data_IF_674691575720
#
_entry.id   IF_674691575720
#
_cell.length_a   1.000
_cell.length_b   1.000
_cell.length_c   1.000
_cell.angle_alpha   90.00
_cell.angle_beta   90.00
_cell.angle_gamma   90.00
#
_symmetry.space_group_name_H-M   'P 1'
#
loop_
_entity.id
_entity.type
_entity.pdbx_description
1 polymer ?
#
# COMPACT_ATOMS: atom_id res chain seq x y z
N UNK A 1 -20.35 -24.05 4.63
CA UNK A 1 -19.87 -23.73 3.49
C UNK A 1 -18.41 -24.24 3.96
N UNK A 2 -17.43 -24.81 2.42
CA UNK A 2 -16.27 -25.26 2.75
C UNK A 2 -16.04 -24.71 1.39
N UNK A 3 -14.42 -24.91 0.94
CA UNK A 3 -13.78 -24.30 -0.25
C UNK A 3 -13.80 -25.98 -0.85
N UNK A 4 -14.52 -25.78 -2.20
CA UNK A 4 -14.56 -27.53 -2.78
C UNK A 4 -13.36 -26.94 -4.35
N UNK A 5 -12.92 -25.74 -4.73
CA UNK A 5 -11.66 -25.54 -5.57
C UNK A 5 -11.02 -24.43 -5.31
N UNK A 6 -10.30 -23.97 -6.06
CA UNK A 6 -8.85 -23.20 -5.89
C UNK A 6 -8.22 -23.06 -7.57
N UNK A 7 -8.17 -21.96 -7.92
CA UNK A 7 -7.53 -22.00 -9.35
C UNK A 7 -6.98 -20.56 -8.56
N UNK A 8 -5.22 -20.86 -9.61
CA UNK A 8 -3.94 -20.08 -9.34
C UNK A 8 -3.80 -19.41 -10.30
N UNK A 9 -3.99 -18.11 -10.70
CA UNK A 9 -3.95 -17.84 -12.31
C UNK A 9 -2.79 -16.22 -11.93
N UNK A 10 -1.41 -16.65 -12.80
CA UNK A 10 -0.46 -15.81 -12.57
C UNK A 10 -0.84 -14.67 -13.56
N UNK A 11 -0.24 -13.56 -13.48
CA UNK A 11 -0.78 -12.39 -14.05
C UNK A 11 0.83 -11.41 -14.54
N UNK A 12 0.57 -10.38 -15.36
CA UNK A 12 1.43 -9.66 -15.83
C UNK A 12 1.13 -8.43 -16.06
N UNK A 13 0.71 -7.34 -15.54
CA UNK A 13 0.12 -6.17 -16.14
C UNK A 13 1.12 -5.16 -16.17
N UNK A 14 1.01 -4.41 -16.74
CA UNK A 14 2.78 -3.55 -17.50
C UNK A 14 1.99 -2.01 -17.04
N UNK A 15 3.38 -1.48 -17.01
CA UNK A 15 3.45 -0.16 -16.29
C UNK A 15 2.69 0.68 -17.53
N UNK A 16 2.20 1.59 -17.44
CA UNK A 16 1.50 2.76 -18.16
C UNK A 16 3.06 3.08 -19.36
N UNK A 17 2.69 3.46 -20.39
CA UNK A 17 3.66 3.50 -21.38
C UNK A 17 4.62 4.73 -20.90
N UNK A 18 4.30 5.75 -20.69
CA UNK A 18 5.30 6.46 -20.35
C UNK A 18 5.92 6.63 -18.92
N UNK A 19 5.63 5.31 -18.60
CA UNK A 19 6.42 5.15 -17.06
C UNK A 19 7.44 4.44 -17.44
N UNK A 20 7.13 3.23 -18.48
CA UNK A 20 8.22 2.10 -18.78
C UNK A 20 9.63 2.41 -18.76
N UNK A 21 10.23 3.38 -19.51
CA UNK A 21 11.39 3.59 -19.41
C UNK A 21 11.90 4.34 -17.86
N UNK A 22 11.71 4.65 -17.53
CA UNK A 22 11.73 5.16 -16.22
C UNK A 22 12.07 4.43 -15.38
N UNK A 23 10.81 3.37 -15.20
CA UNK A 23 10.56 2.06 -14.39
C UNK A 23 12.16 1.37 -14.90
N UNK A 24 12.33 0.83 -15.86
CA UNK A 24 13.02 0.37 -16.48
C UNK A 24 14.56 0.72 -15.94
N UNK A 25 14.83 1.92 -15.87
CA UNK A 25 15.86 2.96 -15.65
C UNK A 25 16.44 2.28 -14.02
N UNK A 26 15.16 2.76 -13.18
CA UNK A 26 15.26 2.32 -11.50
C UNK A 26 15.39 1.43 -11.12
N UNK A 27 14.69 -0.02 -11.73
CA UNK A 27 14.54 -0.97 -11.23
C UNK A 27 15.73 -1.95 -12.19
N UNK A 28 16.63 -1.51 -12.71
CA UNK A 28 17.84 -1.86 -13.46
C UNK A 28 17.65 -2.97 -14.32
N UNK A 29 16.01 -3.47 -14.56
CA UNK A 29 15.81 -4.36 -15.05
C UNK A 29 15.74 -4.39 -16.84
N UNK A 30 15.96 -5.37 -17.72
CA UNK A 30 16.15 -5.38 -19.29
C UNK A 30 14.96 -5.54 -19.94
N UNK A 31 13.85 -5.94 -18.93
CA UNK A 31 12.70 -6.02 -19.45
C UNK A 31 11.87 -4.93 -19.04
N UNK A 32 10.34 -4.74 -19.70
CA UNK A 32 9.62 -3.55 -19.29
C UNK A 32 9.00 -4.21 -18.12
N UNK A 33 9.09 -3.23 -16.87
CA UNK A 33 8.72 -3.63 -15.67
C UNK A 33 7.08 -3.65 -15.63
N UNK A 34 6.57 -4.35 -14.94
CA UNK A 34 5.22 -5.08 -14.67
C UNK A 34 4.96 -5.34 -13.42
N UNK A 35 3.47 -5.10 -13.21
CA UNK A 35 2.91 -6.05 -11.79
C UNK A 35 3.06 -7.55 -12.03
N UNK A 36 3.40 -8.45 -11.25
CA UNK A 36 3.53 -9.50 -11.50
C UNK A 36 2.47 -10.29 -10.39
N UNK A 37 1.55 -10.98 -9.94
CA UNK A 37 1.37 -11.27 -9.22
C UNK A 37 0.37 -12.40 -9.23
N UNK A 38 -0.58 -13.36 -8.44
CA UNK A 38 -1.51 -14.10 -8.83
C UNK A 38 -3.08 -13.56 -8.38
N UNK A 39 -3.92 -14.32 -9.11
CA UNK A 39 -5.39 -14.19 -8.62
C UNK A 39 -5.52 -15.29 -8.49
N UNK A 40 -6.80 -15.06 -6.86
CA UNK A 40 -6.95 -16.57 -6.82
C UNK A 40 -8.60 -16.41 -6.54
N UNK A 41 -9.02 -17.49 -7.09
CA UNK A 41 -10.69 -18.06 -7.64
C UNK A 41 -10.81 -19.06 -6.66
N UNK A 42 -11.37 -18.63 -5.68
CA UNK A 42 -11.83 -19.89 -4.90
C UNK A 42 -13.44 -20.33 -4.84
N UNK A 43 -13.86 -21.35 -4.96
CA UNK A 43 -15.25 -21.64 -5.52
C UNK A 43 -15.34 -22.83 -3.62
N UNK A 44 -17.06 -22.53 -3.84
CA UNK A 44 -17.76 -22.96 -2.71
C UNK A 44 -18.50 -23.91 -2.59
N UNK A 45 -18.54 -25.53 -1.49
CA UNK A 45 -19.95 -26.27 -1.70
C UNK A 45 -21.73 -25.27 -1.86
N UNK A 46 -21.35 -24.41 -1.51
CA UNK A 46 -22.28 -23.53 -1.51
C UNK A 46 -22.54 -22.48 -2.92
N UNK A 47 -21.78 -22.79 -4.00
CA UNK A 47 -22.01 -21.83 -4.76
C UNK A 47 -21.71 -20.51 -4.99
N UNK A 48 -20.66 -20.07 -3.80
CA UNK A 48 -20.10 -18.48 -4.18
C UNK A 48 -19.25 -19.10 -4.13
N UNK A 49 -17.96 -17.56 -4.73
CA UNK A 49 -17.31 -17.57 -5.63
C UNK A 49 -16.21 -16.19 -4.71
N UNK A 50 -15.43 -16.34 -4.50
CA UNK A 50 -14.41 -15.32 -3.53
C UNK A 50 -13.45 -15.02 -3.93
N UNK A 51 -12.50 -13.42 -4.31
CA UNK A 51 -11.73 -13.45 -4.85
C UNK A 51 -10.41 -13.05 -4.51
N UNK A 52 -9.42 -12.79 -4.45
CA UNK A 52 -8.32 -12.93 -3.56
C UNK A 52 -6.78 -12.63 -4.74
N UNK A 53 -6.10 -12.20 -4.17
CA UNK A 53 -4.78 -11.43 -5.54
C UNK A 53 -3.24 -11.87 -3.72
N UNK A 54 -2.63 -12.30 -4.79
CA UNK A 54 -1.26 -12.04 -3.58
C UNK A 54 -0.33 -12.99 -4.13
N UNK A 55 1.07 -13.18 -3.39
CA UNK A 55 1.97 -14.03 -4.37
C UNK A 55 1.43 -15.53 -4.22
N UNK A 56 2.44 -16.64 -5.02
CA UNK A 56 2.51 -17.94 -5.88
C UNK A 56 2.31 -18.73 -4.46
N UNK A 57 1.15 -19.08 -4.37
CA UNK A 57 0.82 -20.07 -3.35
C UNK A 57 1.00 -21.69 -3.72
N UNK A 58 1.57 -21.88 -5.17
CA UNK A 58 1.98 -23.07 -5.39
C UNK A 58 0.90 -24.52 -5.63
N UNK A 59 0.93 -25.28 -5.21
CA UNK A 59 1.03 -26.65 -4.62
C UNK A 59 -0.02 -26.79 -3.42
N UNK A 60 0.29 -25.54 -2.80
CA UNK A 60 0.19 -25.49 -1.17
C UNK A 60 -1.10 -25.27 -1.08
N UNK A 61 -2.02 -24.61 -2.10
CA UNK A 61 -3.15 -24.16 -2.61
C UNK A 61 -4.11 -25.06 -2.16
N UNK A 62 -4.10 -26.75 -2.45
CA UNK A 62 -4.95 -27.58 -2.04
C UNK A 62 -5.12 -28.53 -0.98
N UNK A 63 -4.14 -27.25 0.48
CA UNK A 63 -4.31 -27.75 1.67
C UNK A 63 -5.83 -27.11 2.11
N UNK A 64 -6.17 -26.41 1.50
CA UNK A 64 -7.17 -25.42 1.90
C UNK A 64 -8.56 -26.09 0.97
N UNK A 65 -8.69 -26.74 0.39
CA UNK A 65 -9.48 -27.37 0.09
C UNK A 65 -10.35 -28.63 1.34
N UNK A 66 -11.77 -28.45 1.29
CA UNK A 66 -12.68 -29.06 2.49
C UNK A 66 -12.81 -28.42 3.74
N UNK A 67 -11.91 -27.07 3.86
CA UNK A 67 -12.10 -26.38 5.00
C UNK A 67 -12.77 -25.33 4.82
N UNK A 68 -13.50 -24.77 6.14
CA UNK A 68 -14.21 -23.73 5.91
C UNK A 68 -13.43 -22.02 5.62
N UNK A 69 -13.84 -21.49 5.13
CA UNK A 69 -13.28 -20.16 5.07
C UNK A 69 -12.72 -19.00 6.00
N UNK A 70 -13.70 -18.97 7.01
CA UNK A 70 -13.50 -18.54 7.94
C UNK A 70 -12.48 -19.24 9.08
N UNK A 71 -12.09 -19.99 9.37
CA UNK A 71 -10.27 -20.64 9.67
C UNK A 71 -9.50 -19.75 8.81
N UNK A 72 -9.44 -19.23 7.73
CA UNK A 72 -8.48 -18.44 7.34
C UNK A 72 -8.36 -17.28 7.70
N UNK A 73 -9.28 -16.35 8.42
CA UNK A 73 -9.35 -14.66 8.16
C UNK A 73 -7.93 -14.44 8.72
N UNK A 74 -7.97 -14.68 9.83
CA UNK A 74 -6.33 -14.51 10.42
C UNK A 74 -4.92 -15.67 10.35
N UNK A 75 -5.27 -16.07 9.49
CA UNK A 75 -3.88 -16.72 8.62
C UNK A 75 -3.04 -16.38 7.67
N UNK A 76 -2.04 -15.42 8.05
CA UNK A 76 -1.10 -14.18 6.97
C UNK A 76 -0.29 -15.37 6.14
N UNK A 77 -0.18 -16.69 6.07
CA UNK A 77 0.36 -17.29 5.43
C UNK A 77 -0.40 -18.06 4.47
N UNK A 78 -2.00 -18.13 4.44
CA UNK A 78 -3.05 -18.66 3.07
C UNK A 78 -2.70 -17.10 1.82
N UNK A 79 -2.34 -15.82 1.96
CA UNK A 79 -1.70 -15.17 1.33
C UNK A 79 -3.09 -14.49 0.23
N UNK A 80 -3.01 -14.62 -0.77
CA UNK A 80 -3.94 -14.29 -1.82
C UNK A 80 -5.77 -15.10 -1.38
N UNK A 81 -5.45 -16.55 -0.51
CA UNK A 81 -6.20 -16.88 -0.65
C UNK A 81 -7.37 -16.59 0.90
N UNK A 82 -6.43 -15.78 1.74
CA UNK A 82 -7.03 -15.25 2.82
C UNK A 82 -7.82 -14.12 2.35
N UNK A 83 -7.40 -13.62 1.37
CA UNK A 83 -8.34 -11.96 0.59
C UNK A 83 -9.67 -13.07 0.37
N UNK A 84 -9.67 -13.85 -0.63
CA UNK A 84 -10.88 -14.85 -0.74
C UNK A 84 -11.59 -15.41 -0.16
N UNK A 85 -11.25 -15.47 0.96
CA UNK A 85 -11.64 -15.91 2.28
C UNK A 85 -12.93 -15.05 3.20
N UNK A 86 -12.09 -13.48 3.19
CA UNK A 86 -12.73 -12.23 3.55
C UNK A 86 -13.73 -11.92 2.48
N UNK A 87 -13.73 -12.10 1.05
CA UNK A 87 -14.96 -11.98 0.43
C UNK A 87 -16.00 -12.68 0.42
N UNK A 88 -15.33 -14.35 0.38
CA UNK A 88 -16.12 -15.46 0.76
C UNK A 88 -17.31 -15.44 2.25
N UNK A 89 -16.89 -14.99 3.36
CA UNK A 89 -17.29 -14.90 4.36
C UNK A 89 -18.37 -13.48 4.34
N UNK A 90 -17.66 -12.52 3.56
CA UNK A 90 -18.75 -11.40 3.92
C UNK A 90 -19.80 -11.43 2.60
N UNK A 91 -19.88 -11.98 1.51
CA UNK A 91 -20.93 -12.55 0.92
C UNK A 91 -21.88 -13.58 1.32
N UNK A 92 -21.26 -14.77 1.79
CA UNK A 92 -21.84 -15.85 2.63
C UNK A 92 -23.12 -15.07 3.92
N UNK A 93 -22.43 -13.66 4.85
CA UNK A 93 -23.79 -12.76 5.48
C UNK A 93 -24.30 -11.61 4.89
N UNK A 94 -24.15 -11.43 3.50
CA UNK A 94 -24.12 -10.58 2.70
C UNK A 94 -23.86 -9.15 3.79
N UNK A 95 -22.68 -9.00 3.86
CA UNK A 95 -22.06 -7.95 4.29
C UNK A 95 -20.59 -7.66 3.67
N UNK A 96 -20.00 -6.61 3.91
CA UNK A 96 -18.98 -6.36 3.33
C UNK A 96 -18.00 -6.43 4.39
N UNK A 97 -16.54 -6.57 3.59
CA UNK A 97 -15.76 -7.30 4.41
C UNK A 97 -15.03 -6.64 5.19
N UNK A 98 -15.06 -5.56 5.69
CA UNK A 98 -14.55 -4.57 7.04
C UNK A 98 -15.59 -5.27 7.80
N UNK A 99 -16.76 -5.60 8.01
CA UNK A 99 -17.70 -6.14 8.69
C UNK A 99 -16.68 -7.51 10.12
N UNK A 100 -16.23 -7.78 9.05
CA UNK A 100 -15.14 -8.75 9.83
C UNK A 100 -14.02 -8.76 11.14
N UNK A 101 -13.23 -7.60 10.63
CA UNK A 101 -12.72 -6.76 11.64
C UNK A 101 -13.81 -5.74 12.45
N UNK A 102 -14.95 -5.49 12.96
CA UNK A 102 -15.50 -4.77 13.31
C UNK A 102 -16.51 -3.78 12.64
N UNK A 103 -17.07 -2.75 13.65
CA UNK A 103 -17.60 -1.41 12.95
C UNK A 103 -17.32 -0.82 12.04
N UNK A 104 -17.53 -0.19 10.97
CA UNK A 104 -16.83 0.85 10.39
C UNK A 104 -16.80 1.68 11.09
N UNK A 105 -15.65 2.64 11.01
CA UNK A 105 -15.36 3.76 11.63
C UNK A 105 -15.09 4.69 10.54
N UNK A 106 -15.18 4.80 9.45
CA UNK A 106 -15.19 5.45 7.99
C UNK A 106 -15.41 4.88 6.59
N UNK A 107 -16.13 5.59 6.06
CA UNK A 107 -16.33 5.38 4.63
C UNK A 107 -15.65 5.71 3.27
N UNK A 108 -14.87 6.33 3.61
CA UNK A 108 -13.60 7.00 2.45
C UNK A 108 -12.53 7.09 3.58
N UNK A 109 -11.24 6.30 2.50
CA UNK A 109 -9.83 6.52 2.78
C UNK A 109 -8.78 7.56 2.29
N UNK A 110 -8.09 8.04 2.85
CA UNK A 110 -6.77 9.02 2.54
C UNK A 110 -6.02 8.18 1.41
N UNK A 111 -5.95 8.81 0.60
CA UNK A 111 -5.09 7.85 -0.81
C UNK A 111 -3.73 8.61 -0.74
N UNK A 112 -2.82 7.90 -0.82
CA UNK A 112 -1.43 8.60 -1.86
C UNK A 112 -1.32 8.08 -2.84
N UNK A 113 -0.62 8.86 -3.80
CA UNK A 113 0.00 8.64 -5.34
C UNK A 113 1.08 7.87 -4.85
N UNK A 114 1.97 7.58 -5.28
CA UNK A 114 3.32 6.60 -5.36
C UNK A 114 4.17 6.86 -6.68
N UNK A 115 5.30 7.58 -6.36
CA UNK A 115 6.63 6.93 -7.74
C UNK A 115 7.72 6.99 -7.13
N UNK A 116 8.27 6.12 -7.91
CA UNK A 116 9.79 5.60 -7.95
C UNK A 116 10.67 6.89 -7.93
N UNK A 117 12.00 7.14 -7.93
CA UNK A 117 12.96 8.23 -8.01
C UNK A 117 12.93 8.14 -9.59
N UNK A 118 12.57 9.02 -10.08
CA UNK A 118 12.63 9.91 -11.45
C UNK A 118 13.02 10.99 -11.29
N UNK A 119 13.69 11.20 -12.89
CA UNK A 119 14.12 13.03 -13.20
C UNK A 119 13.25 13.89 -12.41
N UNK A 120 13.36 14.96 -11.96
CA UNK A 120 12.66 16.37 -11.87
C UNK A 120 11.93 16.78 -12.75
N UNK A 121 11.84 16.66 -13.97
CA UNK A 121 11.02 16.79 -14.73
C UNK A 121 9.36 16.08 -15.10
N UNK A 122 9.81 14.67 -14.70
CA UNK A 122 8.65 13.39 -14.63
C UNK A 122 8.15 13.39 -13.38
N UNK A 123 9.10 13.96 -12.20
CA UNK A 123 8.27 13.76 -11.33
C UNK A 123 7.21 15.07 -10.55
N UNK A 124 7.54 16.42 -11.69
CA UNK A 124 6.89 17.92 -11.71
C UNK A 124 5.38 16.96 -12.57
N UNK A 125 5.57 16.16 -13.91
CA UNK A 125 4.65 15.76 -14.28
C UNK A 125 3.38 15.01 -13.51
N UNK A 126 3.90 13.80 -13.32
CA UNK A 126 3.36 12.90 -12.44
C UNK A 126 3.02 13.71 -10.91
N UNK A 127 3.20 15.05 -10.48
CA UNK A 127 2.76 15.54 -9.51
C UNK A 127 1.26 16.03 -10.03
N UNK A 128 1.86 16.30 -11.17
CA UNK A 128 0.29 17.31 -11.60
C UNK A 128 -0.60 16.52 -11.78
N UNK A 129 -0.20 15.25 -12.96
CA UNK A 129 -1.41 14.29 -13.06
C UNK A 129 -1.84 13.56 -12.02
N UNK A 130 -1.14 13.21 -10.90
CA UNK A 130 -1.81 12.82 -9.42
C UNK A 130 -2.66 13.87 -8.71
N UNK A 131 -2.51 15.14 -9.04
CA UNK A 131 -3.28 16.48 -8.26
C UNK A 131 -4.77 16.42 -9.07
N UNK A 132 -4.71 16.71 -10.52
CA UNK A 132 -5.70 16.08 -11.76
C UNK A 132 -6.77 14.73 -11.33
N UNK A 133 -5.70 13.42 -11.18
CA UNK A 133 -6.36 12.25 -10.89
C UNK A 133 -7.15 12.97 -9.13
N UNK A 134 -7.33 13.73 -8.30
CA UNK A 134 -7.83 14.02 -6.97
C UNK A 134 -6.92 14.03 -6.00
N UNK A 135 -5.47 12.76 -5.92
CA UNK A 135 -4.54 12.71 -4.91
C UNK A 135 -4.39 14.19 -4.39
N UNK A 136 -4.18 13.99 -2.88
CA UNK A 136 -3.50 15.34 -2.02
C UNK A 136 -2.54 14.85 -1.51
N UNK A 137 -2.27 13.28 -1.40
CA UNK A 137 -0.52 13.37 -1.50
C UNK A 137 -0.03 12.52 -1.92
N UNK A 138 1.18 12.39 -2.48
CA UNK A 138 1.78 11.76 -2.85
C UNK A 138 3.51 11.41 -2.76
N UNK A 139 3.79 10.18 -2.22
CA UNK A 139 4.86 9.40 -2.14
C UNK A 139 6.08 9.24 -2.68
N UNK A 140 7.62 9.94 -2.56
CA UNK A 140 8.30 9.96 -4.06
C UNK A 140 9.26 9.17 -3.34
N UNK A 141 9.78 8.03 -4.35
CA UNK A 141 10.99 7.45 -3.79
C UNK A 141 12.63 8.06 -4.07
N UNK A 142 13.05 8.61 -2.80
CA UNK A 142 14.26 9.09 -2.94
C UNK A 142 15.26 8.08 -3.17
N UNK A 143 16.81 8.28 -4.11
CA UNK A 143 17.40 7.73 -4.20
C UNK A 143 18.78 8.21 -4.32
N UNK A 144 20.14 7.74 -4.20
CA UNK A 144 21.39 8.73 -4.46
C UNK A 144 21.89 9.62 -5.84
N UNK A 145 21.38 8.76 -6.77
CA UNK A 145 21.13 9.10 -8.03
C UNK A 145 20.52 10.60 -8.29
N UNK A 146 19.67 10.77 -7.90
CA UNK A 146 18.88 11.91 -8.19
C UNK A 146 18.94 12.73 -7.01
N UNK A 147 18.70 14.05 -7.45
CA UNK A 147 18.56 15.18 -5.70
C UNK A 147 17.22 15.14 -5.51
N UNK A 148 16.92 14.68 -4.15
CA UNK A 148 15.42 14.77 -3.87
C UNK A 148 15.38 15.95 -3.72
N UNK A 149 16.03 17.06 -3.47
CA UNK A 149 15.53 18.90 -3.36
C UNK A 149 15.52 19.35 -4.74
N UNK A 150 15.85 19.05 -5.64
CA UNK A 150 15.42 19.13 -6.80
C UNK A 150 14.16 18.58 -7.21
N UNK A 151 13.79 17.39 -7.38
CA UNK A 151 12.40 15.98 -7.71
C UNK A 151 11.51 16.82 -6.60
N UNK A 152 11.70 17.38 -5.20
CA UNK A 152 10.99 18.38 -4.45
C UNK A 152 10.32 19.86 -5.20
N UNK A 153 11.10 19.93 -5.35
CA UNK A 153 11.26 22.09 -6.12
C UNK A 153 10.26 21.69 -7.62
N UNK A 154 10.96 20.78 -7.89
CA UNK A 154 9.67 20.17 -9.21
C UNK A 154 8.45 19.51 -8.91
N UNK A 155 8.24 19.40 -8.27
CA UNK A 155 7.35 18.97 -7.70
C UNK A 155 5.86 19.58 -7.42
N UNK A 156 6.62 20.56 -6.37
CA UNK A 156 5.57 21.95 -6.18
C UNK A 156 5.80 22.93 -6.69
N UNK A 157 6.38 23.08 -7.77
CA UNK A 157 6.30 24.14 -8.25
C UNK A 157 5.13 24.58 -8.99
N UNK A 158 3.85 25.34 -8.75
CA UNK A 158 3.04 26.00 -9.04
C UNK A 158 1.72 24.83 -8.41
N UNK A 159 1.83 24.04 -7.51
CA UNK A 159 1.44 23.38 -6.88
C UNK A 159 0.57 23.71 -5.67
N UNK A 160 -0.73 24.05 -5.92
CA UNK A 160 -1.92 24.14 -4.48
C UNK A 160 -1.31 23.77 -3.12
N UNK A 161 -1.62 24.33 -2.00
CA UNK A 161 -1.06 24.07 -0.68
C UNK A 161 -1.48 23.16 0.06
N UNK A 162 -2.78 22.57 -0.34
CA UNK A 162 -3.44 21.07 0.13
C UNK A 162 -2.56 20.14 -0.26
N UNK A 163 -1.44 20.65 -1.50
CA UNK A 163 -0.72 19.40 -1.72
C UNK A 163 0.43 18.52 -1.36
N UNK A 164 0.66 17.84 -0.48
CA UNK A 164 1.47 17.28 0.55
C UNK A 164 2.51 16.36 -0.31
N UNK A 165 3.74 16.00 0.35
CA UNK A 165 5.00 15.31 -0.11
C UNK A 165 5.63 14.07 0.97
N UNK A 166 5.69 13.16 1.32
CA UNK A 166 6.13 12.13 1.75
C UNK A 166 7.83 11.97 0.78
N UNK A 167 8.25 12.09 1.51
CA UNK A 167 9.78 11.96 1.09
C UNK A 167 10.16 10.23 1.59
N UNK A 168 10.76 9.32 0.98
CA UNK A 168 11.19 7.84 1.24
C UNK A 168 12.42 7.58 0.57
N UNK A 169 13.35 7.63 1.55
CA UNK A 169 14.78 7.45 1.33
C UNK A 169 15.19 5.93 1.10
N UNK A 170 14.41 5.29 1.85
CA UNK A 170 14.71 3.89 2.66
C UNK A 170 15.98 3.78 3.08
N UNK A 171 16.45 4.67 3.78
CA UNK A 171 17.32 4.54 4.58
C UNK A 171 18.89 4.91 3.61
N UNK A 172 18.74 5.59 3.17
CA UNK A 172 19.45 5.88 1.68
C UNK A 172 20.52 7.33 2.05
N UNK A 173 20.01 8.24 3.18
CA UNK A 173 20.71 9.00 3.56
C UNK A 173 21.88 9.19 4.42
N UNK A 174 22.18 7.74 4.95
CA UNK A 174 22.94 7.59 5.51
C UNK A 174 23.45 7.47 6.93
N UNK A 175 24.33 8.40 7.51
CA UNK A 175 24.53 8.57 8.45
C UNK A 175 23.66 9.69 9.17
N UNK A 176 22.74 9.57 10.59
CA UNK A 176 21.93 10.77 11.22
C UNK A 176 22.27 12.73 10.90
N UNK A 177 23.68 12.47 10.72
CA UNK A 177 24.81 13.81 10.69
C UNK A 177 24.35 14.21 9.34
N UNK A 178 24.28 13.30 8.63
CA UNK A 178 24.40 13.34 7.09
C UNK A 178 23.33 13.72 6.44
N UNK A 179 22.10 12.81 6.77
CA UNK A 179 20.58 12.65 6.23
C UNK A 179 20.24 14.40 6.87
N UNK A 180 20.36 14.43 8.06
CA UNK A 180 20.40 16.37 8.55
C UNK A 180 20.12 17.19 7.85
N UNK A 181 21.66 17.27 6.92
CA UNK A 181 22.01 17.97 5.33
C UNK A 181 20.95 18.22 4.81
N UNK A 182 20.18 17.23 4.31
CA UNK A 182 19.41 16.84 2.89
C UNK A 182 18.36 17.62 3.59
N UNK A 183 17.65 17.48 5.07
CA UNK A 183 16.33 17.58 5.77
C UNK A 183 16.35 18.60 5.81
N UNK A 184 17.10 19.31 6.08
CA UNK A 184 17.00 21.12 6.20
C UNK A 184 16.75 21.56 5.29
N UNK A 185 17.50 21.21 4.01
CA UNK A 185 17.13 22.02 2.52
C UNK A 185 15.49 21.99 2.34
N UNK A 186 15.28 20.32 2.83
CA UNK A 186 13.76 20.19 2.63
C UNK A 186 13.10 20.71 3.26
N UNK A 187 12.96 21.47 4.64
CA UNK A 187 12.46 22.39 5.60
C UNK A 187 12.41 23.92 4.47
N UNK A 188 12.50 24.19 3.69
CA UNK A 188 12.67 24.69 2.57
C UNK A 188 10.81 24.82 1.63
N UNK A 189 10.49 23.73 1.69
CA UNK A 189 9.09 23.35 0.83
C UNK A 189 8.38 23.10 2.04
N UNK A 190 7.12 24.10 2.29
CA UNK A 190 5.99 23.93 3.08
C UNK A 190 5.41 22.69 2.46
N UNK A 191 5.24 22.15 1.23
CA UNK A 191 4.81 20.79 0.96
C UNK A 191 5.51 19.44 1.61
N UNK A 192 6.47 19.05 2.05
CA UNK A 192 7.15 18.46 2.77
C UNK A 192 6.60 18.04 3.69
N UNK A 193 4.98 16.65 3.52
CA UNK A 193 4.90 16.55 4.99
C UNK A 193 5.13 15.32 5.81
N UNK A 194 6.57 14.54 5.39
CA UNK A 194 6.69 13.69 6.17
C UNK A 194 7.91 13.24 5.67
N UNK A 195 8.92 12.16 6.42
CA UNK A 195 9.71 11.13 5.79
C UNK A 195 10.05 10.03 6.38
N UNK A 196 10.40 9.29 5.66
CA UNK A 196 9.91 7.78 5.43
C UNK A 196 11.15 7.16 5.52
N UNK A 197 11.39 6.43 6.36
CA UNK A 197 12.74 5.41 6.61
C UNK A 197 14.40 6.92 6.35
N UNK A 198 14.48 7.82 6.42
CA UNK A 198 15.55 8.66 5.77
C UNK A 198 16.76 7.92 6.00
N UNK A 199 16.96 7.41 7.35
CA UNK A 199 18.20 6.61 7.73
C UNK A 199 18.09 5.04 7.94
N UNK A 200 18.92 4.34 8.11
CA UNK A 200 18.71 2.91 7.98
C UNK A 200 17.69 2.55 9.44
N UNK A 201 16.98 1.32 9.11
CA UNK A 201 16.22 1.39 10.01
C UNK A 201 16.63 0.60 11.70
N UNK A 202 17.48 0.35 11.57
CA UNK A 202 18.37 -0.54 13.01
C UNK A 202 19.40 0.49 13.33
N UNK A 203 19.38 1.62 12.74
CA UNK A 203 20.16 3.34 13.94
C UNK A 203 18.84 3.71 15.05
N UNK A 204 18.75 2.86 15.59
CA UNK A 204 17.65 3.85 16.69
C UNK A 204 18.30 4.98 17.26
N UNK A 205 19.05 4.75 17.48
CA UNK A 205 19.80 6.27 17.86
C UNK A 205 19.88 7.70 17.17
N UNK A 206 19.99 7.07 15.94
CA UNK A 206 20.02 7.76 14.92
C UNK A 206 18.63 8.23 14.88
N UNK A 207 17.56 7.58 15.11
CA UNK A 207 16.30 8.24 14.74
C UNK A 207 16.13 9.20 15.86
N UNK A 208 16.20 8.56 17.46
CA UNK A 208 16.77 9.47 18.75
C UNK A 208 16.98 10.83 18.23
N UNK A 209 18.08 11.10 17.38
CA UNK A 209 18.78 12.26 17.25
C UNK A 209 18.53 12.98 16.40
N UNK A 210 17.82 12.28 15.14
CA UNK A 210 17.19 13.34 14.23
C UNK A 210 15.84 13.94 14.66
N UNK A 211 14.85 13.25 15.58
CA UNK A 211 13.78 13.30 16.21
C UNK A 211 13.37 14.36 17.38
N UNK A 212 15.12 14.74 17.62
CA UNK A 212 15.38 16.20 18.77
C UNK A 212 15.83 17.38 17.68
N UNK A 213 16.24 17.25 16.25
CA UNK A 213 17.07 17.96 15.61
C UNK A 213 15.73 18.74 14.78
N UNK A 214 14.93 17.91 13.82
CA UNK A 214 13.83 18.26 12.89
C UNK A 214 12.51 18.32 12.95
N UNK A 215 11.94 18.95 12.57
CA UNK A 215 9.98 19.05 13.12
C UNK A 215 9.33 18.26 12.09
N UNK A 216 9.82 17.34 11.08
CA UNK A 216 8.92 16.26 10.79
C UNK A 216 8.79 15.46 11.28
N UNK A 217 7.39 14.82 10.60
CA UNK A 217 6.86 13.82 11.28
C UNK A 217 7.69 12.27 10.63
N UNK A 218 8.54 11.70 11.09
CA UNK A 218 9.29 10.20 10.60
C UNK A 218 8.01 8.99 10.55
N UNK A 219 8.15 8.71 9.44
CA UNK A 219 7.44 6.97 9.41
C UNK A 219 8.31 6.18 9.18
N UNK A 220 7.93 5.13 10.10
CA UNK A 220 8.74 3.65 9.99
C UNK A 220 8.28 2.24 9.38
N UNK A 221 8.88 1.91 8.87
CA UNK A 221 7.96 -0.05 8.49
C UNK A 221 7.87 -0.25 9.76
N UNK A 222 6.64 -1.16 9.84
CA UNK A 222 6.30 -1.91 11.13
C UNK A 222 6.58 -3.14 10.62
N UNK A 223 8.15 -3.66 11.03
CA UNK A 223 9.14 -4.69 10.82
C UNK A 223 10.27 -4.51 12.02
N UNK A 224 11.38 -4.21 11.59
CA UNK A 224 12.25 -3.61 12.01
C UNK A 224 12.45 -2.45 12.74
N UNK A 225 13.13 -1.30 13.42
CA UNK A 225 12.73 -1.95 15.10
C UNK A 225 10.84 -2.87 15.12
N UNK A 226 10.97 -3.37 15.88
CA UNK A 226 9.38 -3.80 15.57
C UNK A 226 8.51 -2.25 16.22
N UNK A 227 7.21 -2.84 16.23
CA UNK A 227 6.27 -1.69 16.72
C UNK A 227 6.47 -1.02 17.94
N UNK A 228 6.49 -2.36 18.85
CA UNK A 228 6.43 -2.21 20.20
C UNK A 228 8.18 -1.65 20.36
N UNK A 229 9.10 -1.69 19.87
CA UNK A 229 10.14 -0.82 20.18
C UNK A 229 10.13 0.09 19.62
N UNK A 230 9.72 0.86 18.82
CA UNK A 230 9.25 2.04 17.92
C UNK A 230 8.40 2.46 18.75
N UNK A 231 7.76 2.01 19.60
CA UNK A 231 6.90 3.02 20.24
C UNK A 231 7.69 3.44 21.59
N UNK A 232 8.04 2.23 22.47
CA UNK A 232 8.90 2.68 23.91
C UNK A 232 10.01 3.57 23.62
N UNK A 233 10.93 3.59 22.11
CA UNK A 233 11.91 4.45 22.05
C UNK A 233 11.28 5.73 21.67
N UNK A 234 10.54 5.85 21.01
CA UNK A 234 9.65 7.47 20.35
C UNK A 234 10.39 7.35 19.59
N UNK A 235 10.53 6.35 18.01
CA UNK A 235 11.51 6.70 17.29
C UNK A 235 10.91 6.77 15.69
N UNK A 236 8.99 6.80 15.72
CA UNK A 236 8.58 7.38 15.15
C UNK A 236 7.20 8.42 15.23
N UNK A 237 6.34 8.59 14.08
CA UNK A 237 5.45 9.28 14.59
C UNK A 237 4.19 8.22 13.62
N UNK A 238 4.51 8.04 12.51
CA UNK A 238 3.52 7.17 11.44
C UNK A 238 4.37 5.34 11.58
N UNK A 239 3.58 4.55 11.39
CA UNK A 239 4.01 2.86 10.87
C UNK A 239 3.61 3.10 9.38
N UNK A 240 4.38 2.47 8.89
CA UNK A 240 4.55 2.06 7.64
C UNK A 240 4.32 0.58 7.23
N UNK A 241 3.11 -0.57 6.68
CA UNK A 241 2.82 -1.83 7.23
C UNK A 241 3.07 -1.69 5.39
N UNK A 242 3.88 -2.46 4.92
CA UNK A 242 4.07 -3.29 4.05
C UNK A 242 3.20 -3.96 3.35
N UNK A 243 2.32 -4.78 2.51
CA UNK A 243 1.51 -5.60 2.30
C UNK A 243 0.88 -6.36 3.63
N UNK A 244 0.36 -6.56 4.51
CA UNK A 244 0.06 -7.54 5.76
C UNK A 244 -1.46 -7.99 5.60
N UNK A 245 -1.74 -9.18 5.44
CA UNK A 245 -3.13 -9.56 5.39
C UNK A 245 -3.79 -9.15 6.04
N UNK A 246 -3.62 -9.54 7.45
CA UNK A 246 -4.75 -9.01 8.83
C UNK A 246 -3.80 -9.38 9.96
N UNK A 247 -3.92 -10.90 10.49
CA UNK A 247 -3.42 -10.94 11.83
C UNK A 247 -2.01 -10.13 12.08
N UNK A 248 -1.03 -10.07 11.66
CA UNK A 248 0.12 -9.31 11.96
C UNK A 248 -0.26 -7.31 11.64
N UNK A 249 -1.22 -6.96 10.47
CA UNK A 249 -1.65 -5.46 10.74
C UNK A 249 -2.54 -5.35 11.90
N UNK A 250 -3.59 -5.99 12.22
CA UNK A 250 -4.56 -5.86 13.35
C UNK A 250 -3.66 -5.82 14.71
N UNK A 251 -2.68 -6.74 15.27
CA UNK A 251 -1.68 -6.93 15.69
C UNK A 251 -0.66 -5.40 16.20
N UNK A 252 0.02 -5.52 14.69
CA UNK A 252 0.66 -4.02 15.03
C UNK A 252 0.16 -2.39 15.37
N UNK A 253 -1.23 -2.51 14.45
CA UNK A 253 -2.16 -1.58 14.94
C UNK A 253 -2.38 -1.45 16.26
N UNK A 254 -2.97 -2.58 16.92
CA UNK A 254 -3.14 -2.65 18.32
C UNK A 254 -1.97 -2.40 18.92
N UNK A 255 -0.96 -2.88 19.11
CA UNK A 255 0.21 -2.26 19.88
C UNK A 255 0.19 -0.22 19.71
N UNK A 256 0.40 -0.07 18.27
CA UNK A 256 0.60 1.51 17.78
C UNK A 256 -0.41 2.39 18.43
N UNK A 257 -1.42 1.95 19.03
CA UNK A 257 -3.03 2.46 19.14
C UNK A 257 -2.55 2.25 21.00
N UNK A 258 -1.97 1.17 21.20
CA UNK A 258 -1.79 1.17 22.81
C UNK A 258 -0.67 2.32 23.12
N UNK A 259 0.23 3.05 22.39
CA UNK A 259 1.41 3.36 22.26
C UNK A 259 1.49 4.59 21.87
N UNK A 260 0.62 5.71 22.50
CA UNK A 260 0.20 7.31 21.92
C UNK A 260 -0.42 7.26 20.83
N UNK A 261 -1.42 6.21 20.45
CA UNK A 261 -2.25 6.79 19.07
C UNK A 261 -1.82 6.50 17.84
N UNK A 262 -0.95 5.87 17.88
CA UNK A 262 -0.09 6.34 16.56
C UNK A 262 -0.81 5.28 15.26
N UNK A 263 -0.57 6.36 14.11
CA UNK A 263 -1.14 6.06 12.87
C UNK A 263 -0.20 5.01 11.79
N UNK A 264 -1.22 3.96 11.23
CA UNK A 264 -0.57 3.10 10.08
C UNK A 264 -0.71 4.04 8.56
N UNK A 265 0.00 3.71 8.01
CA UNK A 265 0.38 4.08 6.55
C UNK A 265 0.26 2.60 5.81
N UNK A 266 -0.54 2.37 4.66
CA UNK A 266 -0.78 0.73 4.69
C UNK A 266 -0.37 0.66 2.92
N UNK A 267 0.98 0.58 2.38
CA UNK A 267 1.40 0.04 1.19
C UNK A 267 0.39 -0.94 0.95
N UNK A 268 -0.14 -0.49 -0.66
CA UNK A 268 -0.61 -1.55 -1.69
C UNK A 268 0.36 -2.49 -2.00
N UNK A 269 1.72 -2.38 -2.33
CA UNK A 269 2.96 -2.94 -2.85
C UNK A 269 2.45 -2.88 -4.02
N UNK A 270 3.26 -3.94 -4.92
CA UNK A 270 2.73 -4.23 -6.53
C UNK A 270 1.25 -4.60 -7.16
N UNK A 271 0.68 -4.14 -6.23
CA UNK A 271 -0.97 -5.37 -6.85
C UNK A 271 -1.79 -4.42 -7.53
N UNK A 272 -2.75 -5.74 -7.32
CA UNK A 272 -3.96 -4.89 -8.39
C UNK A 272 -5.67 -4.58 -7.49
N UNK A 273 -6.62 -4.30 -8.03
CA UNK A 273 -7.51 -2.95 -7.28
C UNK A 273 -8.41 -4.91 -6.60
N UNK A 274 -8.03 -5.77 -6.52
CA UNK A 274 -8.65 -6.58 -5.34
C UNK A 274 -8.13 -6.44 -4.26
N UNK A 275 -6.76 -6.68 -4.32
CA UNK A 275 -6.04 -6.29 -3.07
C UNK A 275 -6.48 -5.02 -2.46
N UNK A 276 -6.17 -4.08 -3.11
CA UNK A 276 -6.48 -2.81 -3.05
C UNK A 276 -8.24 -2.47 -2.33
N UNK A 277 -9.11 -3.03 -2.79
CA UNK A 277 -10.42 -2.87 -2.30
C UNK A 277 -10.62 -3.80 -0.46
N UNK A 278 -9.60 -4.90 -0.29
CA UNK A 278 -9.32 -5.40 0.80
C UNK A 278 -8.50 -4.77 1.72
N UNK A 279 -7.70 -4.10 1.48
CA UNK A 279 -6.88 -2.69 2.27
C UNK A 279 -8.12 -1.52 2.58
N UNK A 280 -8.80 -1.20 1.61
CA UNK A 280 -10.38 -0.03 1.89
C UNK A 280 -10.90 -0.46 2.96
N UNK A 281 -11.19 -2.23 3.07
CA UNK A 281 -12.22 -2.79 4.00
C UNK A 281 -11.39 -2.71 5.12
N UNK A 282 -10.27 -3.12 5.19
CA UNK A 282 -9.46 -2.97 6.63
C UNK A 282 -9.08 -1.68 7.53
N UNK A 283 -9.29 -0.31 6.00
CA UNK A 283 -9.27 1.15 7.02
C UNK A 283 -10.46 1.32 7.38
N UNK A 284 -11.37 0.92 6.62
CA UNK A 284 -12.70 1.18 7.10
C UNK A 284 -12.92 0.54 8.66
N UNK A 285 -12.53 -0.60 9.55
CA UNK A 285 -12.77 -1.01 10.42
C UNK A 285 -11.68 -0.76 11.45
N UNK A 286 -9.94 -0.94 11.02
CA UNK A 286 -9.28 -0.52 11.65
C UNK A 286 -8.74 0.80 11.96
N UNK A 287 -9.54 1.35 12.68
CA UNK A 287 -9.32 2.86 13.53
C UNK A 287 -7.75 4.03 13.26
N UNK A 288 -6.88 3.12 13.42
CA UNK A 288 -5.69 4.05 13.14
C UNK A 288 -4.73 3.66 11.96
N UNK A 289 -5.29 3.00 11.07
CA UNK A 289 -5.29 3.24 9.44
C UNK A 289 -5.53 4.39 9.12
N UNK A 290 -4.94 5.17 8.30
CA UNK A 290 -4.51 6.71 8.25
C UNK A 290 -4.91 7.25 7.06
N UNK A 291 -3.53 6.16 6.29
CA UNK A 291 -3.11 6.36 4.62
C UNK A 291 -3.18 5.21 3.98
N UNK A 292 -4.01 5.13 2.98
CA UNK A 292 -3.20 3.82 1.70
C UNK A 292 -2.65 4.18 0.86
N UNK A 293 -1.38 3.74 0.73
CA UNK A 293 -0.15 4.25 -0.53
C UNK A 293 -0.30 3.33 -1.96
N UNK A 294 -1.34 3.52 -3.23
CA UNK A 294 -1.09 3.14 -4.30
C UNK A 294 0.00 3.23 -4.89
N UNK A 295 0.24 2.41 -5.12
CA UNK A 295 1.62 2.16 -6.82
C UNK A 295 0.71 1.38 -7.88
N UNK A 296 -0.95 0.75 -7.55
CA UNK A 296 -1.73 0.47 -8.66
C UNK A 296 -1.60 1.64 -9.63
N UNK A 297 -2.02 2.77 -9.25
CA UNK A 297 -2.39 3.87 -10.66
C UNK A 297 -0.80 3.90 -10.84
N UNK A 298 -0.04 3.39 -11.61
CA UNK A 298 0.95 3.17 -12.44
C UNK A 298 0.91 2.10 -13.18
N UNK A 299 0.02 1.21 -13.30
CA UNK A 299 -0.33 -0.04 -14.07
C UNK A 299 -1.37 0.18 -15.30
N UNK A 300 -1.07 -0.02 -16.00
CA UNK A 300 -2.85 -0.42 -17.12
C UNK A 300 -4.03 -0.62 -17.09
N UNK A 301 -3.85 -1.78 -15.98
CA UNK A 301 -5.24 -2.63 -15.44
C UNK A 301 -5.01 -2.72 -13.90
N UNK A 302 -6.25 -3.06 -13.30
CA UNK A 302 -6.55 -3.34 -12.00
C UNK A 302 -6.91 -4.11 -11.77
N UNK A 303 -7.77 -5.11 -12.71
CA UNK A 303 -8.15 -6.36 -12.61
C UNK A 303 -9.78 -6.38 -12.20
N UNK A 304 -10.62 -5.59 -11.93
CA UNK A 304 -12.07 -4.95 -11.16
C UNK A 304 -13.01 -4.08 -12.43
N UNK A 305 -14.04 -4.42 -12.84
CA UNK A 305 -14.95 -3.48 -13.51
C UNK A 305 -15.14 -2.23 -12.68
N UNK A 306 -15.60 -2.21 -11.47
CA UNK A 306 -15.80 -1.06 -10.70
C UNK A 306 -14.16 -0.12 -10.82
N UNK A 307 -13.98 1.03 -11.41
CA UNK A 307 -13.17 2.29 -10.88
C UNK A 307 -12.87 2.59 -9.79
N UNK A 308 -12.05 2.79 -9.15
CA UNK A 308 -11.41 2.93 -8.39
C UNK A 308 -11.26 4.34 -8.21
N UNK A 309 -11.61 5.38 -7.95
CA UNK A 309 -11.27 7.08 -7.95
C UNK A 309 -11.13 7.55 -6.78
N UNK A 310 -10.41 8.44 -6.98
CA UNK A 310 -9.96 9.19 -5.65
C UNK A 310 -10.30 10.37 -5.89
N UNK A 311 -11.14 10.89 -4.73
CA UNK A 311 -11.86 12.70 -5.32
C UNK A 311 -11.54 13.54 -3.71
N UNK A 312 -11.08 14.34 -3.97
CA UNK A 312 -10.28 15.30 -2.80
C UNK A 312 -9.46 14.77 -2.09
N UNK A 313 -8.54 13.62 -2.29
CA UNK A 313 -7.36 12.84 -1.78
C UNK A 313 -8.36 11.47 -1.46
N UNK A 314 -9.33 11.27 -1.13
CA UNK A 314 -10.25 9.86 -0.83
C UNK A 314 -10.77 9.56 -1.45
N UNK A 315 -10.80 7.78 -0.83
CA UNK A 315 -11.12 6.75 -2.33
C UNK A 315 -12.65 6.49 -1.38
N UNK A 316 -13.87 5.76 -1.62
CA UNK A 316 -14.86 5.37 -1.04
C UNK A 316 -14.53 3.76 -0.60
N UNK A 317 -15.07 3.77 0.40
CA UNK A 317 -15.02 2.09 0.75
C UNK A 317 -16.17 1.33 -0.17
N UNK A 318 -15.67 0.14 -0.86
CA UNK A 318 -16.56 -0.54 -1.45
C UNK A 318 -17.68 -0.79 -0.28
N UNK A 319 -18.91 -0.79 -1.00
CA UNK A 319 -20.61 -1.36 0.22
C UNK A 319 -21.05 -2.60 -0.39
N UNK A 320 -20.73 -3.45 -0.93
CA UNK A 320 -20.88 -4.28 -1.93
C UNK A 320 -20.65 -5.40 -0.63
N UNK A 321 -21.41 -6.78 -0.50
CA UNK A 321 -21.04 -8.14 0.22
C UNK A 321 -19.69 -8.55 -0.23
N UNK A 322 -19.31 -8.79 0.91
CA UNK A 322 -17.51 -9.32 0.53
C UNK A 322 -16.90 -8.10 0.08
N UNK A 323 -15.79 -8.17 -0.88
CA UNK A 323 -14.95 -6.79 -1.05
C UNK A 323 -15.92 -5.95 -2.03
N UNK A 324 -17.07 -6.11 -2.68
CA UNK A 324 -17.68 -5.56 -3.24
C UNK A 324 -17.17 -4.69 -4.45
N UNK A 325 -16.43 -5.79 -5.10
CA UNK A 325 -16.18 -5.42 -6.10
C UNK A 325 -16.06 -6.88 -7.10
N UNK A 326 -15.84 -6.63 -8.72
CA UNK A 326 -16.32 -7.51 -9.51
C UNK A 326 -14.75 -7.88 -10.22
N UNK A 327 -14.71 -9.01 -10.54
CA UNK A 327 -13.04 -9.48 -11.32
C UNK A 327 -13.75 -9.28 -12.79
N UNK A 328 -12.95 -8.30 -13.36
CA UNK A 328 -12.36 -8.38 -14.70
C UNK A 328 -12.14 -9.55 -15.50
N UNK A 329 -12.94 -10.65 -15.75
CA UNK A 329 -12.65 -12.11 -16.60
C UNK A 329 -11.98 -11.24 -17.62
N UNK A 330 -12.27 -10.88 -18.80
CA UNK A 330 -11.46 -10.04 -19.65
C UNK A 330 -9.96 -9.91 -19.74
N UNK A 331 -10.07 -8.57 -18.39
CA UNK A 331 -8.68 -8.27 -18.36
C UNK A 331 -7.85 -9.46 -17.83
N UNK A 332 -8.32 -10.09 -16.77
CA UNK A 332 -7.33 -11.34 -15.99
C UNK A 332 -7.30 -12.59 -17.40
N UNK A 333 -8.04 -12.54 -18.25
CA UNK A 333 -7.58 -13.33 -19.71
C UNK A 333 -6.53 -12.74 -20.51
N UNK A 334 -6.40 -11.68 -20.42
CA UNK A 334 -5.88 -10.97 -21.38
C UNK A 334 -4.12 -10.86 -20.66
N UNK A 335 -4.20 -10.71 -19.21
CA UNK A 335 -2.98 -10.46 -18.80
C UNK A 335 -2.34 -12.03 -17.91
N UNK A 336 -3.43 -13.22 -18.58
CA UNK A 336 -2.66 -14.23 -17.63
C UNK A 336 -1.52 -14.71 -18.61
N UNK A 337 -0.67 -15.20 -18.07
CA UNK A 337 0.70 -15.80 -17.89
C UNK A 337 0.81 -17.36 -17.89
N UNK A 338 0.97 -17.85 -18.64
CA UNK A 338 1.70 -19.80 -18.52
C UNK A 338 1.04 -20.15 -19.48
#
# INVERSE_FOLDING_TARGET
MKITGIQNIPIEVPYYERLGPHMQRVRQTPKYPMIRTHIYIVETDVGLTGYGEGPNLGDGVEAYIGHHPVEYLMDDRAGGVQIACYDLVGKFLGQPAHRLYGPQVRSEVLMCYWTHCFVPEMMAAEARLAYENGFRVHKLKARPWESTVEQVAAMTEGMPADYRIVVDPNGSYGRPTEALRTIRELEAFPHVWALEEPISWDQVDGYKFLKSHIDFPIALHADIPSVLTAVREGLCDYFVSEFHYSAKLVQDCAIARAGENREFWVENGLWTGISHAFQLHQAAAIANIYLLITLSVLAEDDMIIEPMIVKDGYMAVPEGSGLGVTLDVDALENRRIG
#
